data_IF_204387985595
#
_entry.id   IF_204387985595
#
_cell.length_a   1.000
_cell.length_b   1.000
_cell.length_c   1.000
_cell.angle_alpha   90.00
_cell.angle_beta   90.00
_cell.angle_gamma   90.00
#
_symmetry.space_group_name_H-M   'P 1'
#
loop_
_entity.id
_entity.type
_entity.pdbx_description
1 polymer ?
#
# COMPACT_ATOMS: atom_id res chain seq x y z
N UNK A 1 -24.00 3.23 -4.79
CA UNK A 1 -22.75 2.97 -4.12
C UNK A 1 -21.66 3.78 -4.81
N UNK A 2 -20.52 3.63 -4.31
CA UNK A 2 -19.71 4.76 -4.32
C UNK A 2 -18.47 2.97 -4.86
N UNK A 3 -18.52 3.28 -6.03
CA UNK A 3 -17.22 1.82 -6.85
C UNK A 3 -15.83 2.75 -5.97
N UNK A 4 -15.14 2.03 -5.16
CA UNK A 4 -13.86 2.54 -4.55
C UNK A 4 -12.48 1.88 -5.63
N UNK A 5 -13.18 0.42 -6.93
CA UNK A 5 -12.38 -0.30 -7.83
C UNK A 5 -11.50 0.62 -8.42
N UNK A 6 -12.37 1.31 -9.18
CA UNK A 6 -11.47 2.17 -10.02
C UNK A 6 -10.41 3.26 -10.05
N UNK A 7 -11.14 4.02 -8.10
CA UNK A 7 -9.95 4.83 -7.71
C UNK A 7 -9.27 4.25 -7.29
N UNK A 8 -8.86 2.74 -6.68
CA UNK A 8 -7.90 2.40 -5.81
C UNK A 8 -7.17 1.45 -7.38
N UNK A 9 -7.40 1.41 -7.90
CA UNK A 9 -6.59 0.77 -9.62
C UNK A 9 -6.04 1.94 -10.44
N UNK A 10 -6.66 3.05 -10.22
CA UNK A 10 -6.04 4.22 -10.36
C UNK A 10 -4.94 4.78 -9.68
N UNK A 11 -4.95 4.79 -8.32
CA UNK A 11 -3.78 4.59 -7.11
C UNK A 11 -2.56 3.76 -7.69
N UNK A 12 -2.87 2.77 -7.94
CA UNK A 12 -1.93 1.38 -7.62
C UNK A 12 -1.19 1.92 -9.05
N UNK A 13 -1.67 2.11 -10.47
CA UNK A 13 -1.45 2.64 -11.49
C UNK A 13 -0.31 3.77 -10.93
N UNK A 14 -0.84 4.80 -10.90
CA UNK A 14 0.09 6.10 -10.40
C UNK A 14 1.16 6.14 -9.50
N UNK A 15 1.31 5.19 -8.69
CA UNK A 15 2.00 4.56 -7.67
C UNK A 15 3.05 3.68 -8.67
N UNK A 16 2.68 2.99 -9.59
CA UNK A 16 3.48 2.17 -10.61
C UNK A 16 4.10 3.17 -11.08
N UNK A 17 3.54 4.31 -11.96
CA UNK A 17 4.86 5.23 -12.57
C UNK A 17 5.14 6.24 -11.97
N UNK A 18 5.41 6.05 -10.17
CA UNK A 18 6.66 6.97 -9.17
C UNK A 18 7.56 5.54 -9.10
N UNK A 19 7.62 4.23 -9.26
CA UNK A 19 8.30 3.17 -9.30
C UNK A 19 7.81 2.70 -7.83
N UNK A 20 6.49 2.70 -7.58
CA UNK A 20 6.31 1.55 -6.45
C UNK A 20 5.38 0.63 -7.24
N UNK A 21 6.12 -0.84 -7.78
CA UNK A 21 5.58 -1.55 -8.72
C UNK A 21 4.83 -2.62 -7.67
N UNK A 22 3.71 -3.07 -7.63
CA UNK A 22 3.11 -4.16 -6.73
C UNK A 22 2.75 -5.78 -7.64
N UNK A 23 2.72 -6.73 -7.01
CA UNK A 23 2.34 -7.69 -7.27
C UNK A 23 0.76 -7.70 -7.02
N UNK A 24 0.02 -8.71 -8.16
CA UNK A 24 -1.28 -8.61 -7.61
C UNK A 24 -1.81 -9.27 -6.36
N UNK A 25 -0.80 -9.72 -5.69
CA UNK A 25 -1.07 -10.41 -4.18
C UNK A 25 -0.81 -9.29 -3.29
N UNK A 26 0.13 -8.70 -3.54
CA UNK A 26 0.63 -7.21 -2.71
C UNK A 26 -0.48 -6.07 -2.64
N UNK A 27 -0.86 -5.74 -3.95
CA UNK A 27 -1.97 -5.31 -3.81
C UNK A 27 -3.09 -5.85 -3.30
N UNK A 28 -3.41 -6.84 -3.36
CA UNK A 28 -4.74 -7.05 -2.84
C UNK A 28 -4.44 -7.39 -1.13
N UNK A 29 -3.24 -7.84 -0.76
CA UNK A 29 -3.13 -6.95 0.68
C UNK A 29 -3.51 -5.93 1.51
N UNK A 30 -2.71 -4.86 0.57
CA UNK A 30 -2.54 -3.72 0.96
C UNK A 30 -3.46 -3.22 1.06
N UNK A 31 -4.52 -3.72 0.27
CA UNK A 31 -5.76 -3.16 0.11
C UNK A 31 -7.22 -3.58 0.76
N UNK A 32 -6.77 -4.74 1.20
CA UNK A 32 -7.65 -5.52 2.65
C UNK A 32 -7.03 -4.87 3.60
N UNK A 33 -5.86 -4.55 3.77
CA UNK A 33 -5.29 -3.17 4.80
C UNK A 33 -5.72 -2.22 4.90
N UNK A 34 -6.18 -1.77 3.83
CA UNK A 34 -6.03 -0.20 4.00
C UNK A 34 -7.91 -0.13 4.42
N UNK A 35 -8.48 -1.17 3.70
CA UNK A 35 -9.66 -0.71 3.84
C UNK A 35 -10.32 -1.37 5.38
N UNK A 36 -9.63 -2.19 6.02
CA UNK A 36 -9.86 -2.26 7.35
C UNK A 36 -9.15 -0.82 8.44
N UNK A 37 -8.05 -0.63 8.09
CA UNK A 37 -7.55 0.82 8.86
C UNK A 37 -8.56 2.05 8.59
N UNK A 38 -9.57 2.17 7.14
CA UNK A 38 -10.36 3.52 7.24
C UNK A 38 -11.46 2.96 7.66
N UNK A 39 -11.91 2.06 8.15
CA UNK A 39 -12.75 1.02 8.99
C UNK A 39 -12.72 1.54 10.19
N UNK A 40 -11.86 1.06 11.00
CA UNK A 40 -11.32 0.99 12.19
C UNK A 40 -11.19 3.09 12.72
N UNK A 41 -11.07 3.75 11.58
CA UNK A 41 -10.38 5.20 11.84
C UNK A 41 -11.91 5.98 11.70
N UNK A 42 -13.07 4.86 11.38
CA UNK A 42 -14.39 5.55 11.67
C UNK A 42 -14.46 6.98 9.85
N UNK A 43 -13.78 6.13 9.11
CA UNK A 43 -13.23 7.06 7.94
C UNK A 43 -14.54 6.04 7.00
N UNK A 44 -14.87 6.84 5.76
CA UNK A 44 -15.69 6.01 4.67
C UNK A 44 -15.26 5.10 3.96
N UNK A 45 -15.50 4.38 2.81
CA UNK A 45 -14.55 3.89 1.35
C UNK A 45 -14.40 4.82 0.49
N UNK A 46 -14.70 5.89 1.17
CA UNK A 46 -13.97 6.94 0.07
C UNK A 46 -12.84 7.68 0.35
N UNK A 47 -12.50 7.33 1.97
CA UNK A 47 -11.23 7.74 2.17
C UNK A 47 -10.09 6.43 1.75
N UNK A 48 -10.50 5.41 1.50
CA UNK A 48 -9.49 4.08 1.38
C UNK A 48 -8.31 5.22 -0.31
N UNK A 49 -8.93 5.34 -1.32
CA UNK A 49 -8.21 5.83 -1.96
C UNK A 49 -7.11 6.43 -1.80
N UNK A 50 -7.18 7.21 -0.63
CA UNK A 50 -6.05 8.64 -0.01
C UNK A 50 -5.13 7.68 0.88
N UNK A 51 -5.34 6.71 1.60
CA UNK A 51 -4.63 6.22 2.63
C UNK A 51 -3.68 4.85 1.77
N UNK A 52 -4.39 4.47 0.61
CA UNK A 52 -4.02 3.08 -0.25
C UNK A 52 -2.28 3.62 -0.67
N UNK A 53 -2.74 5.23 -0.83
CA UNK A 53 -1.08 5.58 -1.50
C UNK A 53 -0.31 5.79 -0.52
N UNK A 54 -0.47 5.81 0.94
CA UNK A 54 0.38 6.10 2.21
C UNK A 54 1.01 4.93 2.12
N UNK A 55 -0.22 4.00 2.30
CA UNK A 55 -0.03 2.97 2.61
C UNK A 55 0.80 1.75 1.79
N UNK A 56 0.82 2.45 0.58
CA UNK A 56 1.91 1.36 -0.54
C UNK A 56 3.70 2.19 -0.84
N UNK A 57 3.30 3.01 0.04
CA UNK A 57 4.92 4.16 0.42
C UNK A 57 5.11 3.39 1.46
N UNK A 58 4.50 2.93 2.67
CA UNK A 58 4.53 2.48 3.82
C UNK A 58 5.44 0.86 3.77
N UNK A 59 4.65 0.37 2.69
CA UNK A 59 4.95 -0.59 2.33
C UNK A 59 6.26 -1.02 2.35
N UNK A 60 6.62 -0.33 1.00
CA UNK A 60 7.92 -0.21 0.36
C UNK A 60 8.80 -0.07 1.32
N UNK A 61 8.75 0.91 2.13
CA UNK A 61 9.71 1.73 3.15
C UNK A 61 10.02 0.76 3.77
N UNK A 62 9.17 -0.31 4.78
CA UNK A 62 9.13 -1.66 5.56
C UNK A 62 10.18 -2.59 4.77
N UNK A 63 9.93 -2.91 3.77
CA UNK A 63 10.65 -3.99 2.91
C UNK A 63 12.63 -3.31 2.74
N UNK A 64 12.03 -2.37 2.48
CA UNK A 64 13.46 -1.50 2.13
C UNK A 64 14.25 -1.76 3.20
N UNK A 65 14.00 -1.10 4.17
CA UNK A 65 14.25 -1.48 5.63
C UNK A 65 14.48 -2.81 6.27
N UNK A 66 13.87 -3.57 5.90
CA UNK A 66 13.93 -4.96 6.57
C UNK A 66 14.95 -5.53 5.91
N UNK A 67 14.86 -4.80 4.10
CA UNK A 67 16.47 -5.53 3.16
C UNK A 67 17.48 -5.37 4.19
N UNK A 68 17.85 -4.25 4.51
CA UNK A 68 18.85 -3.44 5.03
C UNK A 68 19.19 -3.90 5.67
N UNK A 69 18.62 -4.15 6.89
CA UNK A 69 19.12 -5.17 8.10
C UNK A 69 19.37 -6.25 7.95
N UNK A 70 18.80 -6.92 7.03
CA UNK A 70 19.18 -8.70 6.67
C UNK A 70 20.76 -8.21 6.22
N UNK A 71 21.13 -7.48 5.37
CA UNK A 71 22.19 -7.19 4.32
C UNK A 71 23.58 -7.05 5.56
N UNK A 72 22.83 -5.64 6.58
CA UNK A 72 23.83 -5.59 7.89
C UNK A 72 24.28 -6.58 8.42
N UNK A 73 22.96 -7.35 8.71
CA UNK A 73 23.44 -8.89 9.66
C UNK A 73 24.16 -10.27 9.34
N UNK A 74 23.93 -10.11 7.82
CA UNK A 74 24.91 -10.69 7.40
C UNK A 74 26.19 -10.32 6.97
N UNK A 75 26.65 -9.55 6.76
CA UNK A 75 28.14 -9.14 6.38
C UNK A 75 28.71 -8.40 8.24
N UNK A 76 27.94 -8.35 8.98
CA UNK A 76 28.33 -8.37 10.30
C UNK A 76 28.48 -9.50 10.79
#
# INVERSE_FOLDING_TARGET
>A
MLDITAETKKVCEDMEKQGYVLTEEEYQIILEYTIRKSDRCGKGRDYVPLLLEDEIKNYYFRNTVTAISLINMAVA
#
